data_IF_702760489221
#
_entry.id   IF_702760489221
#
_cell.length_a   1.000
_cell.length_b   1.000
_cell.length_c   1.000
_cell.angle_alpha   90.00
_cell.angle_beta   90.00
_cell.angle_gamma   90.00
#
_symmetry.space_group_name_H-M   'P 1'
#
loop_
_entity.id
_entity.type
_entity.pdbx_description
1 polymer ?
#
# COMPACT_ATOMS: atom_id res chain seq x y z
N UNK A 1 -9.33 -26.90 0.51
CA UNK A 1 -8.71 -25.47 0.98
C UNK A 1 -8.55 -24.60 0.61
N UNK A 2 -9.17 -24.42 -0.89
CA UNK A 2 -8.34 -23.26 -1.92
C UNK A 2 -8.68 -21.67 -1.57
N UNK A 3 -7.11 -21.19 -0.73
CA UNK A 3 -7.01 -19.87 -0.89
C UNK A 3 -7.58 -18.96 -2.08
N UNK A 4 -8.83 -18.80 -2.65
CA UNK A 4 -8.73 -17.90 -4.12
C UNK A 4 -7.76 -16.85 -3.77
N UNK A 5 -7.24 -17.12 -4.67
CA UNK A 5 -6.23 -15.77 -4.90
C UNK A 5 -7.22 -14.17 -5.18
N UNK A 6 -7.44 -13.49 -4.67
CA UNK A 6 -7.90 -12.85 -4.41
C UNK A 6 -6.93 -12.21 -4.61
N UNK A 7 -6.97 -11.63 -5.91
CA UNK A 7 -6.01 -10.81 -7.29
C UNK A 7 -5.05 -10.01 -6.14
N UNK A 8 -3.73 -10.17 -5.78
CA UNK A 8 -2.67 -8.80 -5.17
C UNK A 8 -2.62 -7.84 -6.67
N UNK A 9 -3.24 -6.72 -6.51
CA UNK A 9 -3.14 -5.92 -8.20
C UNK A 9 -1.72 -5.05 -7.70
N UNK A 10 -0.91 -4.98 -6.54
CA UNK A 10 0.29 -4.36 -6.65
C UNK A 10 1.66 -4.72 -7.26
N UNK A 11 2.69 -4.00 -7.22
CA UNK A 11 4.05 -4.24 -7.35
C UNK A 11 4.96 -3.44 -6.56
N UNK A 12 5.71 -4.27 -6.33
CA UNK A 12 7.11 -3.60 -5.56
C UNK A 12 7.70 -2.46 -6.59
N UNK A 13 7.78 -1.35 -6.09
CA UNK A 13 8.28 -0.55 -6.30
C UNK A 13 9.74 0.12 -5.37
N UNK A 14 11.04 0.02 -6.01
CA UNK A 14 12.13 0.94 -4.74
C UNK A 14 11.00 2.34 -4.64
N UNK A 15 11.57 2.80 -3.16
CA UNK A 15 11.55 3.85 -2.53
C UNK A 15 12.31 4.52 -1.86
N UNK A 16 12.84 5.58 -2.31
CA UNK A 16 14.08 6.86 -1.95
C UNK A 16 14.83 6.32 -2.99
N UNK A 17 15.38 7.47 -3.50
CA UNK A 17 16.46 7.91 -4.65
C UNK A 17 17.80 7.55 -3.77
N UNK A 18 18.99 7.56 -4.01
CA UNK A 18 19.95 7.72 -3.27
C UNK A 18 20.40 9.39 -3.27
N UNK A 19 20.19 9.77 -4.49
CA UNK A 19 20.22 11.23 -4.64
C UNK A 19 19.26 12.47 -3.47
N UNK A 20 18.25 11.61 -3.18
CA UNK A 20 16.77 12.39 -2.44
C UNK A 20 17.51 12.71 -0.94
N UNK A 21 18.93 12.99 -0.38
CA UNK A 21 19.36 13.50 1.19
C UNK A 21 18.59 14.98 1.79
N UNK A 22 17.72 15.83 0.84
CA UNK A 22 17.42 16.53 1.19
C UNK A 22 15.57 16.61 1.09
N UNK A 23 14.91 15.60 0.80
CA UNK A 23 13.79 15.10 0.77
C UNK A 23 13.43 13.92 1.53
N UNK A 24 13.40 13.74 2.99
CA UNK A 24 13.04 13.12 3.61
C UNK A 24 11.14 12.47 3.63
N UNK A 25 10.75 12.14 2.44
CA UNK A 25 9.85 11.92 2.15
C UNK A 25 9.78 10.02 2.80
N UNK A 26 9.41 10.53 3.92
CA UNK A 26 9.01 9.34 5.18
C UNK A 26 7.78 8.42 4.73
N UNK A 27 7.74 7.61 3.59
CA UNK A 27 6.57 6.67 3.50
C UNK A 27 5.94 5.94 4.29
N UNK A 28 4.71 5.89 4.73
CA UNK A 28 4.36 4.94 5.52
C UNK A 28 3.06 3.65 5.28
N UNK A 29 2.50 2.74 5.43
CA UNK A 29 2.21 1.45 4.88
C UNK A 29 0.52 1.80 5.67
N UNK A 30 -0.41 2.00 4.37
CA UNK A 30 -1.41 2.83 4.54
C UNK A 30 -2.16 1.62 5.25
N UNK A 31 -2.35 0.51 5.53
CA UNK A 31 -2.82 -0.79 6.39
C UNK A 31 -2.25 -0.90 7.80
N UNK A 32 -1.12 -0.40 8.47
CA UNK A 32 -0.48 -0.93 9.49
C UNK A 32 0.42 0.35 10.25
N UNK A 33 0.83 1.57 9.36
CA UNK A 33 1.61 2.71 9.66
C UNK A 33 2.98 2.34 9.80
N UNK A 34 3.51 1.13 9.75
CA UNK A 34 4.83 1.20 9.46
C UNK A 34 5.67 1.65 8.32
N UNK A 35 6.92 2.66 8.77
CA UNK A 35 7.52 3.49 7.88
C UNK A 35 7.91 2.61 7.18
N UNK A 36 8.28 2.90 5.62
CA UNK A 36 8.90 1.72 4.94
C UNK A 36 9.93 2.46 4.21
N UNK A 37 11.08 2.16 4.15
CA UNK A 37 12.49 2.52 3.95
C UNK A 37 13.26 2.19 3.03
N UNK A 38 12.93 1.41 2.01
CA UNK A 38 13.58 0.79 0.83
C UNK A 38 12.51 0.69 -0.38
N UNK A 39 11.61 -0.55 -0.07
CA UNK A 39 10.67 -0.87 -1.49
C UNK A 39 9.00 -0.58 -0.61
N UNK A 40 8.56 -0.12 -1.48
CA UNK A 40 7.15 -0.32 -1.16
C UNK A 40 6.10 -0.63 -1.86
N UNK A 41 5.04 -1.76 -1.62
CA UNK A 41 3.93 -2.41 -2.58
C UNK A 41 2.88 -1.43 -2.37
N UNK A 42 3.09 -1.30 -4.24
CA UNK A 42 2.62 -0.06 -4.81
C UNK A 42 0.73 -0.69 -5.43
N UNK A 43 0.08 -0.17 -5.06
CA UNK A 43 -1.45 -0.85 -5.80
C UNK A 43 -2.09 0.38 -6.51
N UNK A 44 -2.78 0.15 -7.65
CA UNK A 44 -3.48 1.40 -7.94
C UNK A 44 -4.89 1.64 -7.21
N UNK A 45 -5.42 2.25 -7.01
CA UNK A 45 -6.03 2.76 -5.69
C UNK A 45 -6.69 3.82 -6.93
N UNK A 46 -7.48 4.06 -7.70
CA UNK A 46 -8.09 5.27 -8.18
C UNK A 46 -9.15 5.86 -7.22
N UNK A 47 -9.93 5.40 -6.79
CA UNK A 47 -10.62 5.89 -5.80
C UNK A 47 -9.79 6.70 -4.39
N UNK A 48 -8.72 6.75 -4.65
CA UNK A 48 -7.99 7.08 -2.91
C UNK A 48 -7.20 8.62 -3.66
N UNK A 49 -7.26 9.33 -2.88
CA UNK A 49 -6.54 10.26 -2.89
C UNK A 49 -4.71 10.10 -3.34
N UNK A 50 -4.43 10.36 -4.78
CA UNK A 50 -3.03 10.36 -5.51
C UNK A 50 -3.02 8.84 -6.21
N UNK A 51 -3.98 8.64 -6.28
CA UNK A 51 -4.59 7.27 -7.53
C UNK A 51 -3.52 5.92 -7.09
N UNK A 52 -3.02 6.03 -5.92
CA UNK A 52 -2.28 4.42 -5.89
C UNK A 52 -2.35 4.84 -3.99
N UNK A 53 -2.49 3.60 -3.54
CA UNK A 53 -1.85 3.05 -1.75
C UNK A 53 -0.78 2.42 -2.20
N UNK A 54 0.28 2.91 -0.72
CA UNK A 54 1.39 1.91 -0.03
C UNK A 54 1.40 1.20 0.95
N UNK A 55 2.12 -0.07 0.63
CA UNK A 55 1.60 -1.20 1.80
C UNK A 55 3.20 -1.35 1.86
N UNK A 56 3.38 -1.50 3.34
CA UNK A 56 4.89 -2.50 3.54
C UNK A 56 4.89 -3.82 2.84
N UNK A 57 3.95 -4.78 2.49
CA UNK A 57 4.08 -6.14 2.12
C UNK A 57 2.54 -6.42 1.72
N UNK A 58 2.80 -7.58 0.69
CA UNK A 58 1.19 -7.90 -0.37
C UNK A 58 0.10 -8.20 0.92
N UNK A 59 0.45 -9.00 2.21
CA UNK A 59 -0.54 -9.44 3.20
C UNK A 59 -1.24 -7.70 3.64
N UNK A 60 -0.47 -6.73 3.82
CA UNK A 60 -0.95 -5.97 4.14
C UNK A 60 -1.83 -4.99 2.94
N UNK A 61 -1.97 -5.29 1.63
CA UNK A 61 -2.90 -4.85 0.34
C UNK A 61 -4.25 -5.55 0.70
N UNK A 62 -4.16 -6.75 0.85
CA UNK A 62 -4.64 -7.78 1.86
C UNK A 62 -5.97 -7.83 2.62
N UNK A 63 -4.82 -7.08 4.05
CA UNK A 63 -5.95 -7.04 5.68
C UNK A 63 -6.45 -5.36 5.05
N UNK A 64 -6.42 -4.70 3.90
CA UNK A 64 -6.38 -3.77 3.58
C UNK A 64 -8.00 -3.78 3.09
N UNK A 65 -7.87 -4.42 1.64
CA UNK A 65 -8.68 -4.90 1.11
C UNK A 65 -10.22 -5.62 1.55
N UNK A 66 -9.50 -7.15 2.77
CA UNK A 66 -10.17 -7.47 3.04
C UNK A 66 -11.37 -6.97 4.73
N UNK A 67 -10.68 -6.40 5.14
CA UNK A 67 -10.73 -6.04 6.62
C UNK A 67 -11.27 -4.53 6.33
N UNK A 68 -10.26 -3.73 5.57
CA UNK A 68 -10.69 -2.30 6.38
C UNK A 68 -11.23 -1.52 5.38
N UNK A 69 -10.93 -1.91 4.44
CA UNK A 69 -12.34 -1.28 3.27
C UNK A 69 -13.43 -1.38 3.35
N UNK A 70 -14.14 -2.53 3.80
CA UNK A 70 -15.88 -2.55 4.32
C UNK A 70 -16.26 -2.31 4.74
N UNK A 71 -14.93 -2.14 6.28
CA UNK A 71 -15.73 -1.13 7.04
C UNK A 71 -15.63 0.30 7.25
N UNK A 72 -14.71 0.87 6.15
CA UNK A 72 -14.39 2.53 6.20
C UNK A 72 -14.40 3.27 4.93
N UNK A 73 -14.13 2.58 3.80
CA UNK A 73 -14.27 2.91 2.17
C UNK A 73 -16.03 3.16 2.19
N UNK A 74 -17.03 2.48 2.73
CA UNK A 74 -17.89 3.38 2.73
C UNK A 74 -18.91 4.33 2.84
N UNK A 75 -17.94 4.94 2.03
CA UNK A 75 -18.34 7.10 2.06
C UNK A 75 -18.01 7.66 1.00
N UNK A 76 -18.47 6.77 0.13
CA UNK A 76 -19.44 8.33 -1.19
C UNK A 76 -20.29 7.53 -2.09
#
# INVERSE_FOLDING_TARGET
MSADAEQLTGAWAERGAPDDYMHEETLHCGCCGRMIVRRAWVVTAPEEPGGELIFCEPVCERIYAEYWLPRHGGGR
#
